data_IF_061753717036
#
_entry.id   IF_061753717036
#
_cell.length_a   1.000
_cell.length_b   1.000
_cell.length_c   1.000
_cell.angle_alpha   90.00
_cell.angle_beta   90.00
_cell.angle_gamma   90.00
#
_symmetry.space_group_name_H-M   'P 1'
#
loop_
_entity.id
_entity.type
_entity.pdbx_description
1 polymer ?
#
# COMPACT_ATOMS: atom_id res chain seq x y z
N UNK A 1 44.18 -18.19 -32.64
CA UNK A 1 43.57 -16.87 -32.80
C UNK A 1 42.10 -16.56 -32.28
N UNK A 2 42.53 -15.50 -31.26
CA UNK A 2 41.86 -14.58 -30.63
C UNK A 2 41.29 -13.65 -30.99
N UNK A 3 40.51 -13.06 -32.20
CA UNK A 3 40.22 -11.75 -31.86
C UNK A 3 39.04 -11.57 -30.92
N UNK A 4 39.87 -9.91 -30.46
CA UNK A 4 39.31 -9.52 -29.18
C UNK A 4 38.56 -8.14 -30.22
N UNK A 5 36.94 -8.11 -30.06
CA UNK A 5 36.27 -6.75 -30.93
C UNK A 5 35.86 -5.66 -30.33
N UNK A 6 37.00 -4.95 -29.89
CA UNK A 6 36.58 -3.71 -28.87
C UNK A 6 35.72 -3.24 -29.19
N UNK A 7 34.11 -3.49 -28.46
CA UNK A 7 33.68 -2.18 -28.75
C UNK A 7 33.49 -0.94 -28.31
N UNK A 8 33.29 -0.03 -29.52
CA UNK A 8 33.57 1.55 -28.88
C UNK A 8 32.31 1.88 -28.50
N UNK A 9 32.01 2.17 -27.21
CA UNK A 9 30.95 2.64 -26.30
C UNK A 9 30.91 4.22 -26.55
N UNK A 10 30.41 4.71 -27.60
CA UNK A 10 30.08 6.16 -28.20
C UNK A 10 29.17 6.42 -27.09
N UNK A 11 29.63 7.15 -25.84
CA UNK A 11 28.58 7.85 -24.85
C UNK A 11 28.40 9.33 -25.21
N UNK A 12 27.27 9.23 -25.66
CA UNK A 12 26.99 10.86 -26.13
C UNK A 12 25.77 11.06 -25.06
N UNK A 13 27.34 12.08 -24.33
CA UNK A 13 26.87 12.84 -23.28
C UNK A 13 25.75 14.24 -23.79
N UNK A 14 24.51 13.67 -24.36
CA UNK A 14 23.73 14.77 -24.37
C UNK A 14 23.55 15.28 -22.93
N UNK A 15 24.41 16.82 -22.43
CA UNK A 15 24.28 17.70 -21.85
C UNK A 15 22.79 18.40 -21.71
N UNK A 16 21.81 17.28 -21.40
CA UNK A 16 20.79 18.48 -20.91
C UNK A 16 21.34 19.25 -20.40
N UNK A 17 21.38 20.59 -20.43
CA UNK A 17 21.42 21.98 -19.62
C UNK A 17 20.48 22.05 -18.90
N UNK A 18 20.49 21.69 -17.38
CA UNK A 18 19.77 22.05 -16.63
C UNK A 18 19.28 23.54 -16.58
N UNK A 19 18.08 23.76 -17.27
CA UNK A 19 18.12 25.38 -17.24
C UNK A 19 18.02 25.67 -16.18
N UNK A 20 19.00 26.09 -16.29
CA UNK A 20 19.76 27.42 -15.07
C UNK A 20 18.51 28.92 -15.35
N UNK A 21 17.85 29.06 -14.16
CA UNK A 21 17.17 30.14 -13.83
C UNK A 21 18.21 31.70 -14.50
N UNK A 22 18.20 31.62 -15.95
CA UNK A 22 18.76 33.10 -16.39
C UNK A 22 17.79 34.11 -16.44
N UNK A 23 18.61 35.48 -15.89
CA UNK A 23 17.97 36.37 -15.98
C UNK A 23 16.87 36.67 -17.49
N UNK A 24 15.69 37.50 -17.55
CA UNK A 24 14.86 37.71 -18.60
C UNK A 24 15.77 38.42 -19.32
N UNK A 25 16.54 39.52 -19.44
CA UNK A 25 17.49 39.75 -20.06
C UNK A 25 18.37 38.98 -20.66
N UNK A 26 18.22 37.97 -21.14
CA UNK A 26 19.60 37.12 -21.92
C UNK A 26 19.23 37.07 -23.46
N UNK A 27 19.52 37.62 -24.37
CA UNK A 27 19.63 37.70 -25.60
C UNK A 27 18.32 36.44 -26.44
N UNK A 28 19.25 34.91 -26.02
CA UNK A 28 18.66 34.24 -26.01
C UNK A 28 17.17 33.98 -26.00
N UNK A 29 17.08 34.22 -24.42
CA UNK A 29 15.69 34.36 -23.47
C UNK A 29 14.68 35.20 -24.56
N UNK A 30 14.84 36.47 -24.95
CA UNK A 30 14.30 37.34 -25.62
C UNK A 30 14.09 36.93 -27.08
N UNK A 31 14.69 36.37 -27.93
CA UNK A 31 14.83 35.57 -28.66
C UNK A 31 13.58 34.68 -29.19
N UNK A 32 13.47 33.76 -28.20
CA UNK A 32 12.32 33.22 -28.39
C UNK A 32 11.40 33.32 -27.80
N UNK A 33 10.99 34.63 -27.18
CA UNK A 33 9.82 35.37 -27.12
C UNK A 33 9.69 35.80 -28.26
N UNK A 34 10.27 36.95 -29.08
CA UNK A 34 10.09 37.71 -30.27
C UNK A 34 9.38 37.02 -31.65
N UNK A 35 10.35 35.72 -31.56
CA UNK A 35 10.24 34.74 -32.72
C UNK A 35 8.25 33.88 -32.88
N UNK A 36 7.78 34.39 -31.68
CA UNK A 36 6.16 33.68 -31.43
C UNK A 36 5.49 35.05 -32.20
N UNK A 37 4.00 34.56 -33.29
CA UNK A 37 3.26 35.56 -33.46
C UNK A 37 1.71 34.78 -32.77
N UNK A 38 1.70 33.85 -31.85
CA UNK A 38 0.36 33.49 -31.17
C UNK A 38 0.53 33.49 -30.25
N UNK A 39 -0.51 34.18 -29.18
CA UNK A 39 -0.38 34.22 -27.52
C UNK A 39 -0.41 33.09 -26.46
N UNK A 40 -0.55 32.39 -27.01
CA UNK A 40 -0.76 30.40 -26.48
C UNK A 40 1.40 30.09 -26.58
N UNK A 41 1.21 29.97 -27.96
CA UNK A 41 3.01 29.64 -28.15
C UNK A 41 4.34 31.15 -27.54
N UNK A 42 4.00 31.82 -27.45
CA UNK A 42 4.32 33.46 -26.39
C UNK A 42 4.69 33.08 -25.02
N UNK A 43 3.33 32.38 -24.80
CA UNK A 43 3.60 32.08 -22.94
C UNK A 43 4.02 31.26 -22.74
N UNK A 44 4.66 30.07 -23.92
CA UNK A 44 4.73 28.58 -23.63
C UNK A 44 6.31 28.65 -24.49
N UNK A 45 6.65 29.35 -24.84
CA UNK A 45 8.09 29.72 -25.28
C UNK A 45 9.35 29.52 -24.19
N UNK A 46 8.68 30.42 -22.92
CA UNK A 46 9.26 30.92 -21.90
C UNK A 46 8.69 31.04 -20.59
N UNK A 47 9.14 31.21 -19.59
CA UNK A 47 8.59 31.64 -18.35
C UNK A 47 8.32 33.66 -18.28
N UNK A 48 9.27 33.96 -19.33
CA UNK A 48 9.98 35.73 -19.72
C UNK A 48 8.98 36.07 -20.51
N UNK A 49 8.63 35.36 -21.17
CA UNK A 49 7.60 35.83 -22.50
C UNK A 49 6.14 36.27 -21.98
N UNK A 50 6.23 37.55 -22.13
CA UNK A 50 4.83 37.93 -22.12
C UNK A 50 4.42 38.49 -23.20
N UNK A 51 2.68 38.92 -23.53
CA UNK A 51 1.92 38.86 -24.86
C UNK A 51 1.12 40.38 -24.43
N UNK A 52 1.25 41.22 -25.51
CA UNK A 52 0.42 42.79 -25.66
C UNK A 52 -0.65 42.04 -26.80
N UNK A 53 -1.42 42.08 -26.87
CA UNK A 53 -2.86 42.20 -27.15
C UNK A 53 -3.41 43.56 -27.60
N UNK A 54 -2.98 44.68 -27.19
CA UNK A 54 -3.18 45.71 -27.62
C UNK A 54 -2.70 46.64 -29.09
N UNK A 55 -4.02 46.54 -29.96
CA UNK A 55 -4.09 47.02 -31.48
C UNK A 55 -3.50 48.41 -31.75
N UNK A 56 -2.79 48.94 -30.82
CA UNK A 56 -2.24 50.00 -30.89
C UNK A 56 -0.72 50.24 -30.82
N UNK A 57 -0.39 49.12 -30.53
CA UNK A 57 0.64 48.60 -30.16
C UNK A 57 1.73 48.59 -31.31
N UNK A 58 2.79 49.08 -32.00
CA UNK A 58 3.47 48.75 -33.02
C UNK A 58 4.89 47.94 -32.53
N UNK A 59 4.97 47.35 -32.07
CA UNK A 59 6.28 46.36 -31.18
C UNK A 59 5.48 44.96 -31.60
N UNK A 60 7.06 44.27 -31.16
CA UNK A 60 6.46 42.72 -31.03
C UNK A 60 5.29 42.76 -29.97
N UNK A 61 4.38 41.90 -30.46
CA UNK A 61 3.29 41.44 -29.18
C UNK A 61 4.15 40.53 -28.24
N UNK A 62 4.64 39.32 -28.50
CA UNK A 62 5.51 38.65 -27.72
C UNK A 62 7.01 38.84 -27.17
N UNK A 63 7.05 39.77 -26.00
CA UNK A 63 8.43 39.90 -25.82
C UNK A 63 8.81 39.91 -23.96
N UNK A 64 9.84 40.15 -23.63
CA UNK A 64 9.83 40.24 -22.05
C UNK A 64 9.66 41.76 -21.56
N UNK A 65 9.17 41.58 -20.02
CA UNK A 65 7.95 42.95 -19.91
C UNK A 65 9.00 44.33 -19.97
N UNK A 66 10.06 43.88 -19.97
CA UNK A 66 10.55 45.38 -19.98
C UNK A 66 10.48 45.81 -21.59
N UNK A 67 10.07 45.44 -22.52
CA UNK A 67 10.14 45.58 -24.31
C UNK A 67 8.70 45.72 -24.24
N UNK A 68 8.18 45.55 -23.29
CA UNK A 68 6.55 45.77 -23.28
C UNK A 68 6.07 47.04 -22.24
N UNK A 69 7.02 48.21 -22.42
CA UNK A 69 6.26 49.43 -21.46
C UNK A 69 5.54 50.02 -22.26
N UNK A 70 5.59 50.05 -23.69
CA UNK A 70 4.16 50.99 -24.40
C UNK A 70 3.23 50.30 -24.32
N UNK A 71 2.84 49.18 -23.88
CA UNK A 71 1.68 48.73 -23.81
C UNK A 71 1.00 48.69 -23.27
N UNK A 72 -0.57 48.81 -23.31
CA UNK A 72 -1.85 49.16 -22.58
C UNK A 72 -1.24 47.93 -21.22
N UNK A 73 -1.15 48.48 -19.78
CA UNK A 73 -1.60 47.16 -18.86
C UNK A 73 -3.04 46.77 -18.70
N UNK A 74 -3.91 47.27 -19.25
CA UNK A 74 -4.89 46.29 -19.43
C UNK A 74 -5.11 45.37 -20.41
N UNK A 75 -4.42 45.59 -21.62
CA UNK A 75 -4.34 44.93 -22.71
C UNK A 75 -2.79 44.07 -23.10
N UNK A 76 -1.99 43.42 -21.48
CA UNK A 76 -1.11 42.99 -21.46
C UNK A 76 -1.28 41.60 -20.76
N UNK A 77 -1.14 40.21 -21.43
CA UNK A 77 -0.90 38.90 -21.06
C UNK A 77 0.42 38.82 -20.16
N UNK A 78 -0.08 38.36 -18.74
CA UNK A 78 1.57 38.61 -18.18
C UNK A 78 1.83 36.63 -17.47
N UNK A 79 2.69 36.39 -18.02
CA UNK A 79 2.91 34.95 -18.06
C UNK A 79 2.66 34.75 -16.48
N UNK A 80 2.21 34.08 -15.85
CA UNK A 80 1.90 33.47 -14.44
C UNK A 80 3.07 33.23 -14.05
N UNK A 81 3.91 33.92 -12.65
CA UNK A 81 4.54 32.76 -11.88
C UNK A 81 4.32 31.57 -11.35
N UNK A 82 4.81 30.84 -11.07
CA UNK A 82 4.30 29.78 -10.29
C UNK A 82 3.52 30.06 -9.35
N UNK A 83 3.10 30.07 -8.42
CA UNK A 83 1.66 30.67 -7.13
C UNK A 83 1.52 29.18 -6.37
N UNK A 84 1.63 29.19 -5.19
CA UNK A 84 1.13 28.33 -4.28
C UNK A 84 0.51 28.99 -3.24
N UNK A 85 -0.95 28.61 -3.07
CA UNK A 85 -2.02 29.37 -1.99
C UNK A 85 -2.39 28.30 -1.17
N UNK A 86 -2.38 28.77 0.18
CA UNK A 86 -2.91 27.40 1.09
C UNK A 86 -4.41 28.62 1.90
N UNK A 87 -5.52 27.82 1.41
CA UNK A 87 -6.82 28.51 1.95
C UNK A 87 -6.44 27.93 3.05
N UNK A 88 -6.48 29.22 4.41
CA UNK A 88 -6.42 29.59 5.86
C UNK A 88 -7.65 28.66 6.24
N UNK A 89 -8.57 28.54 6.16
CA UNK A 89 -9.87 27.89 6.02
C UNK A 89 -9.59 26.31 5.97
N UNK A 90 -9.16 26.22 5.12
CA UNK A 90 -9.04 24.76 4.98
C UNK A 90 -7.38 24.15 5.40
N UNK A 91 -6.47 24.91 6.77
CA UNK A 91 -5.03 24.33 6.87
C UNK A 91 -5.29 24.48 8.01
N UNK A 92 -6.01 23.04 8.36
CA UNK A 92 -6.46 22.85 9.93
C UNK A 92 -5.30 22.62 11.18
N UNK A 93 -5.65 22.63 12.38
CA UNK A 93 -4.04 22.35 13.24
C UNK A 93 -4.23 20.98 13.20
N UNK A 94 -2.88 20.59 13.52
CA UNK A 94 -2.48 18.67 14.01
C UNK A 94 -3.66 18.65 14.78
N UNK A 95 -4.17 17.06 14.85
CA UNK A 95 -5.50 16.86 16.55
C UNK A 95 -4.63 15.34 16.69
N UNK A 96 -4.93 15.09 17.64
CA UNK A 96 -4.59 13.56 18.56
C UNK A 96 -5.88 12.51 17.69
N UNK A 97 -5.41 11.37 18.64
CA UNK A 97 -6.68 10.05 18.61
C UNK A 97 -7.88 10.76 19.55
N UNK A 98 -7.70 11.48 19.83
CA UNK A 98 -9.27 12.12 20.90
C UNK A 98 -10.25 12.82 20.46
N UNK A 99 -9.91 13.86 19.36
CA UNK A 99 -10.40 14.13 18.49
C UNK A 99 -11.50 13.46 17.17
N UNK A 100 -12.36 14.26 17.23
CA UNK A 100 -13.22 13.60 15.61
C UNK A 100 -13.06 13.33 14.68
N UNK A 101 -12.20 13.94 14.37
CA UNK A 101 -11.42 14.12 12.80
C UNK A 101 -10.08 14.44 13.50
N UNK A 102 -8.92 13.45 13.11
CA UNK A 102 -7.30 12.91 13.18
C UNK A 102 -6.94 13.95 12.00
N UNK A 103 -6.10 15.08 11.82
CA UNK A 103 -5.37 15.72 11.23
C UNK A 103 -4.02 15.38 11.50
N UNK A 104 -3.00 14.35 10.34
CA UNK A 104 -1.35 14.01 10.48
C UNK A 104 -0.68 14.59 9.63
N UNK A 105 -1.58 15.20 8.77
CA UNK A 105 -0.51 16.26 7.34
C UNK A 105 -1.49 17.53 7.60
N UNK A 106 -0.44 18.36 7.00
CA UNK A 106 -0.50 19.87 7.10
C UNK A 106 0.15 20.17 5.89
N UNK A 107 -0.24 21.46 4.94
CA UNK A 107 -1.31 21.68 4.76
C UNK A 107 -2.19 20.47 3.72
N UNK A 108 -3.53 20.44 4.39
CA UNK A 108 -4.59 19.62 3.89
C UNK A 108 -5.44 19.81 2.11
N UNK A 109 -4.97 21.00 1.91
CA UNK A 109 -5.61 21.87 0.57
C UNK A 109 -4.80 22.94 0.41
N UNK A 110 -4.30 22.21 -1.04
CA UNK A 110 -3.48 23.59 -2.28
C UNK A 110 -4.21 23.50 -3.51
N UNK A 111 -3.79 25.49 -3.47
CA UNK A 111 -4.01 25.65 -5.03
C UNK A 111 -2.56 26.33 -5.71
N UNK A 112 -2.42 25.11 -6.72
CA UNK A 112 -0.65 25.38 -7.36
C UNK A 112 -1.17 25.94 -8.47
N UNK A 113 -0.84 27.01 -9.20
CA UNK A 113 -0.78 27.30 -10.22
C UNK A 113 0.53 27.50 -10.51
N UNK A 114 0.78 26.87 -11.79
CA UNK A 114 2.02 26.33 -12.80
C UNK A 114 1.72 26.80 -14.35
N UNK A 115 3.23 28.07 -14.38
CA UNK A 115 3.93 27.84 -15.30
C UNK A 115 3.92 26.98 -16.67
N UNK A 116 4.21 26.99 -17.39
CA UNK A 116 4.27 25.76 -18.52
C UNK A 116 5.98 25.85 -18.17
N UNK A 117 6.63 24.43 -18.15
CA UNK A 117 7.92 23.72 -17.75
C UNK A 117 8.88 24.14 -16.73
N UNK A 118 7.98 25.17 -15.57
CA UNK A 118 8.36 24.79 -14.74
C UNK A 118 7.81 24.41 -13.57
N UNK A 119 8.84 23.56 -12.71
CA UNK A 119 8.47 23.07 -11.40
C UNK A 119 8.28 23.87 -10.44
N UNK A 120 7.59 23.70 -9.38
CA UNK A 120 7.32 24.19 -8.30
C UNK A 120 7.29 23.04 -6.97
N UNK A 121 7.86 24.06 -6.28
CA UNK A 121 8.33 22.97 -4.39
C UNK A 121 7.20 23.51 -4.29
N UNK A 122 6.61 22.71 -3.38
CA UNK A 122 5.96 22.64 -2.18
C UNK A 122 6.08 21.43 -0.86
N UNK A 123 6.42 22.19 0.60
CA UNK A 123 6.28 21.06 1.15
C UNK A 123 5.40 20.73 2.30
N UNK A 124 4.66 19.40 2.38
CA UNK A 124 4.28 19.22 3.54
C UNK A 124 5.02 18.62 4.69
N UNK A 125 3.93 18.74 6.03
CA UNK A 125 4.62 18.57 7.08
C UNK A 125 3.76 17.50 7.54
N UNK A 126 4.22 16.12 8.19
CA UNK A 126 3.26 14.54 8.62
C UNK A 126 3.80 14.90 10.07
N UNK A 127 2.74 14.77 10.98
CA UNK A 127 3.27 14.69 12.70
C UNK A 127 2.17 13.31 12.99
N UNK A 128 2.62 12.00 13.25
CA UNK A 128 2.02 11.00 13.76
C UNK A 128 1.20 11.18 14.59
N UNK A 129 -0.19 11.30 14.84
CA UNK A 129 -0.84 11.25 16.33
C UNK A 129 -0.49 10.24 16.93
N UNK A 130 -0.45 10.54 18.10
CA UNK A 130 -0.63 9.82 19.47
C UNK A 130 -1.90 9.91 20.01
N UNK A 131 -2.20 8.22 20.10
CA UNK A 131 -3.51 7.29 20.45
C UNK A 131 -4.13 7.69 19.06
N UNK A 132 -3.63 6.83 17.83
CA UNK A 132 -4.61 6.86 16.98
C UNK A 132 -4.61 5.32 16.92
N UNK A 133 -6.00 5.19 16.52
CA UNK A 133 -6.62 3.60 16.24
C UNK A 133 -5.76 2.91 16.12
N UNK A 134 -5.68 1.43 16.07
CA UNK A 134 -5.08 0.61 15.85
C UNK A 134 -5.45 -0.85 15.38
N UNK A 135 -5.68 -0.89 14.22
CA UNK A 135 -6.73 -2.71 14.19
C UNK A 135 -5.59 -3.57 13.95
N UNK A 136 -5.76 -4.40 14.49
CA UNK A 136 -4.16 -5.51 14.28
C UNK A 136 -4.94 -6.88 14.11
N UNK A 137 -5.14 -7.48 12.86
CA UNK A 137 -5.39 -8.75 12.99
C UNK A 137 -4.52 -9.70 12.61
N UNK A 138 -4.41 -10.63 14.04
CA UNK A 138 -3.19 -11.61 13.88
C UNK A 138 -3.69 -12.89 12.76
N UNK A 139 -3.14 -13.48 12.00
CA UNK A 139 -3.43 -14.34 11.01
C UNK A 139 -2.44 -15.69 11.15
N UNK A 140 -2.83 -16.38 12.18
CA UNK A 140 -2.21 -17.76 13.15
C UNK A 140 -2.08 -18.32 11.64
N UNK A 141 -0.89 -19.09 11.47
CA UNK A 141 -0.44 -20.46 11.07
C UNK A 141 -0.78 -21.28 12.02
N UNK A 142 -1.64 -22.53 11.90
CA UNK A 142 -2.03 -23.73 12.37
C UNK A 142 -1.66 -25.16 11.78
N UNK A 143 -0.14 -24.89 10.94
CA UNK A 143 0.35 -26.14 10.63
C UNK A 143 0.93 -27.15 11.93
N UNK A 144 1.38 -28.11 11.60
CA UNK A 144 1.99 -28.82 13.20
C UNK A 144 3.49 -28.69 13.66
N UNK A 145 3.94 -27.67 12.82
CA UNK A 145 5.58 -26.94 13.16
C UNK A 145 5.16 -26.06 13.78
N UNK A 146 4.04 -25.31 14.18
CA UNK A 146 3.78 -24.33 14.89
C UNK A 146 3.24 -24.21 15.98
N UNK A 147 3.11 -25.84 16.42
CA UNK A 147 2.45 -26.61 17.44
C UNK A 147 3.04 -25.50 19.24
N UNK A 148 4.76 -25.85 18.84
CA UNK A 148 5.66 -25.14 20.39
C UNK A 148 5.28 -23.71 20.35
N UNK A 149 5.17 -23.07 19.16
CA UNK A 149 5.24 -21.05 19.20
C UNK A 149 3.68 -20.54 19.57
N UNK A 150 2.68 -21.70 19.11
CA UNK A 150 1.56 -21.38 19.95
C UNK A 150 1.33 -21.46 21.69
N UNK A 151 2.06 -22.49 22.18
CA UNK A 151 2.72 -22.64 23.68
C UNK A 151 3.23 -21.52 24.07
N UNK A 152 3.95 -21.04 23.46
CA UNK A 152 4.97 -19.62 23.57
C UNK A 152 3.99 -18.58 23.49
N UNK A 153 2.96 -18.36 22.51
CA UNK A 153 2.29 -17.37 22.46
C UNK A 153 1.31 -17.04 23.39
N UNK A 154 0.82 -18.35 24.38
CA UNK A 154 0.19 -18.26 25.83
C UNK A 154 1.28 -17.21 26.97
N UNK A 155 2.30 -17.39 26.86
CA UNK A 155 3.18 -16.77 27.97
C UNK A 155 3.25 -14.93 27.29
N UNK A 156 3.22 -14.77 25.67
CA UNK A 156 3.75 -13.32 26.05
C UNK A 156 2.19 -13.14 25.74
N UNK A 157 1.24 -13.39 25.19
CA UNK A 157 0.06 -12.61 25.45
C UNK A 157 -0.73 -12.04 26.67
N UNK A 158 0.24 -12.21 27.54
CA UNK A 158 0.42 -11.88 28.98
C UNK A 158 0.92 -10.08 28.99
N UNK A 159 2.07 -9.82 28.08
CA UNK A 159 3.07 -8.80 27.86
C UNK A 159 2.43 -8.22 26.73
N UNK A 160 1.56 -8.46 26.04
CA UNK A 160 1.04 -7.71 25.18
C UNK A 160 -0.17 -7.02 25.18
N UNK A 161 -0.90 -6.43 26.53
CA UNK A 161 -1.89 -5.29 26.68
C UNK A 161 -0.50 -4.37 27.06
N UNK A 162 0.15 -4.62 27.52
CA UNK A 162 0.97 -3.52 27.99
C UNK A 162 2.20 -3.06 27.19
N UNK A 163 2.52 -3.44 26.13
CA UNK A 163 3.14 -3.19 25.20
C UNK A 163 2.50 -3.12 23.79
N UNK A 164 1.12 -3.04 23.79
CA UNK A 164 -0.02 -2.29 22.80
C UNK A 164 -0.38 -0.86 23.32
N UNK A 165 -0.84 -0.43 24.86
CA UNK A 165 -1.21 0.27 25.53
C UNK A 165 -0.11 1.44 25.14
N UNK A 166 1.03 0.97 25.31
CA UNK A 166 2.15 2.01 25.19
C UNK A 166 2.04 2.87 24.02
N UNK A 167 1.63 2.33 22.84
CA UNK A 167 1.49 2.78 21.21
C UNK A 167 0.20 3.52 21.69
N UNK A 168 -0.88 2.58 21.79
CA UNK A 168 -2.55 3.50 21.75
C UNK A 168 -3.44 2.88 22.89
N UNK A 169 -4.45 3.26 23.03
CA UNK A 169 -5.40 3.06 24.22
C UNK A 169 -6.14 2.77 23.31
N UNK A 170 -6.33 2.84 22.15
CA UNK A 170 -7.28 2.83 20.97
C UNK A 170 -7.64 1.18 20.06
N UNK A 171 -6.66 0.24 20.14
CA UNK A 171 -6.41 -0.72 20.26
C UNK A 171 -7.88 -1.72 19.66
N UNK A 172 -7.86 -1.92 18.72
CA UNK A 172 -8.82 -3.28 18.26
C UNK A 172 -7.64 -4.70 18.12
N UNK A 173 -8.08 -6.13 18.31
CA UNK A 173 -7.68 -7.20 18.28
C UNK A 173 -8.59 -7.99 17.17
N UNK A 174 -8.16 -8.88 16.48
CA UNK A 174 -8.79 -9.92 15.69
C UNK A 174 -8.18 -11.09 15.14
N UNK A 175 -8.53 -12.15 15.38
CA UNK A 175 -7.88 -13.71 15.00
C UNK A 175 -8.38 -14.18 13.81
N UNK A 176 -7.69 -15.18 12.98
CA UNK A 176 -7.82 -15.65 12.33
C UNK A 176 -6.91 -17.06 11.75
N UNK A 177 -7.39 -18.19 11.12
CA UNK A 177 -6.25 -18.93 11.00
C UNK A 177 -6.26 -19.72 9.84
N UNK A 178 -5.35 -19.96 9.30
CA UNK A 178 -4.76 -20.52 7.75
C UNK A 178 -4.37 -21.87 7.99
N UNK A 179 -4.28 -22.78 7.00
CA UNK A 179 -3.38 -24.02 6.87
C UNK A 179 -3.33 -24.00 5.16
N UNK A 180 -4.32 -24.91 4.60
CA UNK A 180 -3.99 -24.89 2.93
C UNK A 180 -5.17 -25.40 2.36
N UNK A 181 -5.11 -25.26 1.27
CA UNK A 181 -6.12 -26.14 0.57
C UNK A 181 -6.36 -27.46 1.03
N UNK A 182 -7.64 -28.06 1.19
CA UNK A 182 -7.69 -29.33 1.51
C UNK A 182 -8.00 -30.54 0.70
N UNK A 183 -6.90 -30.64 -0.18
CA UNK A 183 -6.77 -31.88 -1.32
C UNK A 183 -5.69 -31.78 -1.74
N UNK A 184 -5.98 -32.84 -2.44
CA UNK A 184 -4.24 -33.81 -3.17
C UNK A 184 -3.62 -32.60 -4.22
N UNK A 185 -2.35 -32.56 -4.42
CA UNK A 185 -1.46 -33.00 -3.16
C UNK A 185 -0.93 -32.41 -2.22
N UNK A 186 -1.23 -31.30 -1.60
CA UNK A 186 -1.56 -30.41 -0.63
C UNK A 186 -1.89 -31.00 1.16
N UNK A 187 -2.71 -31.85 0.39
CA UNK A 187 -3.69 -32.51 1.71
C UNK A 187 -3.97 -34.01 1.39
N UNK A 188 -4.00 -34.66 2.34
CA UNK A 188 -3.96 -36.51 2.28
C UNK A 188 -5.80 -36.27 2.55
N UNK A 189 -6.30 -37.32 1.38
CA UNK A 189 -7.89 -36.94 1.49
C UNK A 189 -8.04 -38.38 1.44
N UNK A 190 -7.22 -39.15 1.65
CA UNK A 190 -7.56 -40.99 2.25
C UNK A 190 -8.68 -40.58 4.10
N UNK A 191 -9.76 -41.60 3.80
CA UNK A 191 -10.78 -41.54 4.70
C UNK A 191 -9.73 -41.35 6.37
N UNK A 192 -8.97 -42.09 6.63
CA UNK A 192 -8.06 -42.32 8.33
C UNK A 192 -7.18 -40.91 8.29
N UNK A 193 -6.28 -40.53 7.04
CA UNK A 193 -5.60 -39.09 7.26
C UNK A 193 -6.85 -37.33 7.33
N UNK A 194 -7.82 -38.04 6.47
CA UNK A 194 -8.58 -36.54 6.28
C UNK A 194 -9.55 -36.33 7.87
N UNK A 195 -9.86 -36.81 8.31
CA UNK A 195 -10.61 -36.54 9.50
C UNK A 195 -9.44 -36.00 10.74
N UNK A 196 -8.18 -36.76 10.87
CA UNK A 196 -6.88 -36.49 11.68
C UNK A 196 -5.61 -36.53 10.67
N UNK A 197 -5.03 -35.43 10.28
CA UNK A 197 -4.15 -35.20 9.49
C UNK A 197 -2.78 -36.04 10.51
N UNK A 198 -2.60 -35.77 11.87
CA UNK A 198 -1.53 -35.77 12.77
C UNK A 198 -1.94 -37.44 12.56
N UNK A 199 -2.24 -38.22 12.40
CA UNK A 199 -2.67 -39.52 13.33
C UNK A 199 -1.29 -40.29 12.88
N UNK A 200 -0.46 -39.83 12.54
CA UNK A 200 1.43 -41.11 11.82
C UNK A 200 1.90 -39.97 12.93
N UNK A 201 1.83 -39.43 13.44
CA UNK A 201 2.89 -38.45 14.21
C UNK A 201 2.32 -38.00 15.73
N UNK A 202 1.42 -37.90 15.77
CA UNK A 202 0.87 -37.36 17.15
C UNK A 202 -0.38 -38.29 17.92
N UNK A 203 -0.05 -38.50 18.81
CA UNK A 203 -1.33 -39.36 19.65
C UNK A 203 -2.55 -38.60 19.87
N UNK A 204 -2.35 -37.19 20.40
CA UNK A 204 -3.47 -36.03 21.02
C UNK A 204 -4.36 -36.14 19.21
N UNK A 205 -4.08 -36.39 18.11
CA UNK A 205 -4.06 -35.84 17.20
C UNK A 205 -4.89 -34.55 17.07
N UNK A 206 -4.79 -34.27 15.69
CA UNK A 206 -5.18 -32.91 15.35
C UNK A 206 -6.39 -32.47 14.23
N UNK A 207 -6.59 -31.41 14.37
CA UNK A 207 -7.87 -30.94 13.72
C UNK A 207 -8.10 -31.20 12.33
N UNK A 208 -8.67 -31.59 11.31
CA UNK A 208 -9.12 -31.36 10.16
C UNK A 208 -8.71 -30.36 9.27
N UNK A 209 -8.18 -30.58 8.04
CA UNK A 209 -7.42 -29.13 7.69
C UNK A 209 -8.71 -28.34 7.08
N UNK A 210 -8.77 -27.35 6.76
CA UNK A 210 -9.13 -26.02 6.13
C UNK A 210 -7.80 -24.91 5.71
N UNK A 211 -8.40 -24.41 4.65
CA UNK A 211 -8.05 -23.20 3.85
C UNK A 211 -7.41 -21.90 4.64
N UNK A 212 -8.70 -21.51 5.55
CA UNK A 212 -9.15 -20.27 6.45
C UNK A 212 -9.70 -20.45 7.49
N UNK A 213 -10.14 -19.84 7.98
CA UNK A 213 -11.22 -19.56 9.41
C UNK A 213 -10.83 -17.86 9.92
N UNK A 214 -11.70 -17.20 9.71
CA UNK A 214 -12.52 -15.78 10.80
C UNK A 214 -13.11 -16.58 12.01
N UNK A 215 -12.17 -16.57 13.55
CA UNK A 215 -12.48 -17.07 14.30
C UNK A 215 -12.75 -16.01 15.40
N UNK A 216 -12.07 -14.46 15.40
CA UNK A 216 -12.85 -13.99 16.40
C UNK A 216 -12.67 -12.74 15.33
N UNK A 217 -13.95 -11.55 15.76
CA UNK A 217 -13.98 -10.71 15.32
C UNK A 217 -13.33 -9.25 16.14
N UNK A 218 -13.08 -8.48 15.25
CA UNK A 218 -12.29 -6.99 16.34
C UNK A 218 -12.99 -7.07 17.56
N UNK A 219 -11.86 -6.77 18.52
CA UNK A 219 -12.10 -6.83 20.03
C UNK A 219 -11.28 -5.81 20.72
N UNK A 220 -11.69 -5.17 22.00
CA UNK A 220 -10.26 -4.88 22.53
C UNK A 220 -10.53 -5.36 23.66
N UNK A 221 -11.13 -6.49 24.11
CA UNK A 221 -11.13 -7.41 25.03
C UNK A 221 -10.07 -8.24 24.93
N UNK A 222 -8.88 -7.88 25.15
CA UNK A 222 -7.40 -8.75 25.26
C UNK A 222 -7.32 -10.35 25.59
N UNK A 223 -8.14 -10.34 26.63
CA UNK A 223 -8.55 -12.19 27.38
C UNK A 223 -9.55 -12.71 26.24
N UNK A 224 -10.23 -12.39 25.80
CA UNK A 224 -11.03 -12.66 24.45
C UNK A 224 -10.31 -13.41 23.59
N UNK A 225 -9.44 -12.23 23.12
CA UNK A 225 -8.54 -12.83 22.01
C UNK A 225 -7.42 -13.83 21.98
N UNK A 226 -6.58 -13.85 23.64
CA UNK A 226 -5.64 -14.78 24.01
C UNK A 226 -6.11 -15.96 24.00
N UNK A 227 -7.52 -16.24 25.20
CA UNK A 227 -8.29 -17.19 24.62
C UNK A 227 -8.72 -18.13 23.60
N UNK A 228 -8.75 -17.19 22.56
CA UNK A 228 -9.34 -17.63 21.07
C UNK A 228 -7.78 -18.11 20.73
N UNK A 229 -6.70 -17.61 20.55
CA UNK A 229 -5.80 -18.12 19.96
C UNK A 229 -5.11 -19.39 20.49
N UNK A 230 -5.19 -19.39 22.01
CA UNK A 230 -4.63 -20.93 22.48
C UNK A 230 -5.47 -21.91 22.81
N UNK A 231 -7.36 -21.78 22.48
CA UNK A 231 -7.65 -22.80 22.27
C UNK A 231 -8.04 -23.48 20.95
N UNK A 232 -7.21 -22.68 19.72
CA UNK A 232 -7.21 -22.89 18.73
C UNK A 232 -6.16 -24.37 18.54
N UNK A 233 -7.03 -25.64 17.67
CA UNK A 233 -5.85 -26.66 17.92
C UNK A 233 -5.25 -26.40 16.52
N UNK A 234 -3.65 -26.86 16.21
CA UNK A 234 -2.97 -27.26 15.27
C UNK A 234 -3.96 -28.31 14.10
N UNK A 235 -3.46 -28.29 13.09
CA UNK A 235 -3.88 -29.07 11.86
C UNK A 235 -2.50 -29.56 10.65
N UNK A 236 -2.44 -30.38 10.21
CA UNK A 236 -1.35 -30.62 9.01
C UNK A 236 -1.43 -30.59 7.35
N UNK A 237 -0.68 -30.41 6.68
CA UNK A 237 -0.56 -30.30 5.48
C UNK A 237 0.57 -31.58 5.18
N UNK A 238 0.51 -31.97 3.55
CA UNK A 238 1.53 -32.82 3.26
C UNK A 238 3.19 -31.82 2.82
N UNK A 239 2.85 -30.76 2.65
CA UNK A 239 3.91 -29.99 1.53
C UNK A 239 4.36 -28.60 2.55
N UNK A 240 5.25 -28.04 2.07
CA UNK A 240 6.38 -27.35 3.74
C UNK A 240 5.62 -25.74 2.70
N UNK A 241 4.37 -25.45 2.07
CA UNK A 241 3.84 -24.59 1.34
C UNK A 241 2.73 -24.01 2.24
N UNK A 242 2.09 -23.15 2.32
CA UNK A 242 1.01 -22.89 3.38
C UNK A 242 -0.09 -21.54 2.61
N UNK A 243 -1.22 -21.88 2.53
CA UNK A 243 -2.10 -21.18 2.09
C UNK A 243 -2.61 -19.77 2.52
N UNK A 244 -1.53 -18.91 3.20
CA UNK A 244 -1.82 -17.46 3.97
C UNK A 244 -2.35 -16.70 2.73
N UNK A 245 -1.61 -16.73 1.57
CA UNK A 245 -2.27 -15.51 0.58
C UNK A 245 -3.56 -15.48 0.32
N UNK A 246 -4.02 -16.62 0.60
CA UNK A 246 -5.70 -16.71 0.34
C UNK A 246 -6.07 -16.09 1.46
N UNK A 247 -5.69 -16.84 2.97
CA UNK A 247 -6.57 -15.76 3.97
C UNK A 247 -6.32 -14.04 3.94
N UNK A 248 -5.29 -14.03 3.39
CA UNK A 248 -4.83 -12.23 3.68
C UNK A 248 -6.12 -12.04 2.70
N UNK A 249 -6.22 -12.39 1.21
CA UNK A 249 -6.77 -11.84 0.56
C UNK A 249 -8.61 -11.68 1.58
N UNK A 250 -9.15 -13.27 1.79
CA UNK A 250 -9.89 -13.10 2.31
C UNK A 250 -10.30 -12.11 3.21
N UNK A 251 -9.01 -11.81 4.07
CA UNK A 251 -9.41 -10.58 5.64
C UNK A 251 -9.34 -9.05 4.92
N UNK A 252 -8.87 -8.86 3.21
CA UNK A 252 -8.83 -7.66 2.66
C UNK A 252 -10.31 -7.83 1.70
N UNK A 253 -10.79 -8.84 1.74
CA UNK A 253 -12.07 -8.72 0.63
C UNK A 253 -13.39 -8.37 1.29
N UNK A 254 -13.34 -9.12 2.80
CA UNK A 254 -14.77 -9.18 3.45
C UNK A 254 -15.13 -8.70 4.39
N UNK A 255 -15.12 -7.20 4.22
CA UNK A 255 -14.88 -5.63 4.26
C UNK A 255 -15.91 -5.78 5.83
N UNK A 256 -17.00 -6.43 5.49
CA UNK A 256 -18.43 -6.46 6.36
C UNK A 256 -18.17 -7.59 8.07
N UNK A 257 -17.39 -9.01 7.41
CA UNK A 257 -17.40 -10.02 8.19
C UNK A 257 -15.68 -9.46 8.94
N UNK A 258 -14.93 -8.81 7.97
CA UNK A 258 -13.74 -8.60 9.11
C UNK A 258 -13.58 -7.76 10.14
N UNK A 259 -14.49 -6.29 9.79
CA UNK A 259 -14.60 -5.37 10.62
C UNK A 259 -13.93 -4.50 10.79
N UNK A 260 -12.98 -3.52 9.79
CA UNK A 260 -12.07 -3.08 9.72
C UNK A 260 -12.72 -1.90 10.61
N UNK A 261 -11.90 -0.53 11.31
CA UNK A 261 -12.43 0.53 11.24
C UNK A 261 -12.39 1.50 10.56
N UNK A 262 -12.76 2.58 10.21
CA UNK A 262 -12.52 3.17 8.31
C UNK A 262 -11.23 3.99 8.70
N UNK A 263 -11.47 4.34 10.22
CA UNK A 263 -9.86 5.71 10.59
C UNK A 263 -9.16 4.97 11.46
N UNK A 264 -8.35 3.95 10.85
CA UNK A 264 -6.90 3.26 11.85
C UNK A 264 -6.01 2.96 11.00
N UNK A 265 -5.33 2.29 11.55
CA UNK A 265 -4.26 2.05 11.24
C UNK A 265 -4.47 0.94 11.27
N UNK A 266 -4.31 0.03 10.13
CA UNK A 266 -4.82 -1.48 9.83
C UNK A 266 -3.33 -2.45 9.88
N UNK A 267 -3.11 -3.84 10.28
CA UNK A 267 -2.00 -4.42 10.43
C UNK A 267 -2.65 -5.81 10.41
N UNK A 268 -1.87 -6.89 9.60
CA UNK A 268 -2.13 -8.13 9.54
C UNK A 268 -0.62 -8.57 10.09
N UNK A 269 -1.03 -9.28 10.77
CA UNK A 269 0.19 -9.79 11.49
C UNK A 269 0.15 -11.48 11.46
N UNK A 270 1.17 -11.69 10.68
CA UNK A 270 1.31 -13.10 10.24
C UNK A 270 2.68 -13.52 10.75
N UNK A 271 3.00 -13.88 11.94
CA UNK A 271 3.70 -15.21 12.26
C UNK A 271 3.51 -16.96 11.78
N UNK A 272 4.72 -17.24 11.25
CA UNK A 272 4.34 -18.67 10.51
C UNK A 272 6.54 -18.80 10.14
N UNK A 273 6.91 -20.12 10.00
CA UNK A 273 7.94 -20.79 10.06
C UNK A 273 7.82 -21.82 7.78
N UNK A 274 6.49 -21.13 7.37
CA UNK A 274 6.54 -21.82 6.46
C UNK A 274 6.76 -21.18 5.01
N UNK A 275 6.92 -21.32 3.83
CA UNK A 275 6.41 -20.55 3.01
C UNK A 275 5.17 -20.18 2.23
N UNK A 276 5.23 -19.53 1.17
CA UNK A 276 3.35 -19.16 0.93
C UNK A 276 3.57 -20.07 -0.36
N UNK A 277 1.96 -20.59 -0.95
CA UNK A 277 1.60 -20.98 -2.08
C UNK A 277 1.18 -19.85 -2.93
N UNK A 278 1.38 -19.12 -4.23
CA UNK A 278 1.05 -18.06 -4.84
C UNK A 278 0.30 -18.80 -6.24
N UNK A 279 -0.02 -17.94 -6.65
CA UNK A 279 -0.76 -18.16 -8.23
C UNK A 279 0.00 -19.11 -8.62
N UNK A 280 -0.98 -20.12 -9.65
CA UNK A 280 -0.36 -21.45 -10.20
C UNK A 280 -0.20 -22.19 -9.68
N UNK A 281 -0.20 -22.84 -8.33
CA UNK A 281 0.27 -23.70 -7.78
C UNK A 281 -1.04 -24.43 -7.11
N UNK A 282 -2.30 -23.91 -7.16
CA UNK A 282 -3.34 -24.38 -7.02
C UNK A 282 -4.11 -25.41 -8.06
N UNK A 283 -3.32 -25.13 -9.31
CA UNK A 283 -3.68 -26.19 -10.38
C UNK A 283 -3.48 -27.03 -10.45
N UNK A 284 -2.56 -27.38 -8.89
CA UNK A 284 -1.90 -29.06 -9.12
C UNK A 284 -3.39 -29.58 -7.94
N UNK A 285 -4.22 -29.19 -7.41
CA UNK A 285 -5.40 -29.70 -7.01
C UNK A 285 -6.76 -29.03 -7.50
N UNK A 286 -6.71 -28.47 -8.94
CA UNK A 286 -7.63 -28.67 -9.71
C UNK A 286 -8.57 -27.01 -9.28
N UNK A 287 -7.97 -26.48 -8.43
CA UNK A 287 -8.32 -24.74 -8.42
C UNK A 287 -7.84 -24.35 -9.67
N UNK A 288 -8.44 -23.97 -10.72
CA UNK A 288 -8.03 -23.43 -11.92
C UNK A 288 -8.43 -22.14 -12.24
N UNK A 289 -9.68 -21.25 -11.11
CA UNK A 289 -9.85 -20.31 -11.71
C UNK A 289 -9.26 -19.10 -10.95
N UNK A 290 -8.99 -18.03 -11.65
CA UNK A 290 -8.26 -16.94 -10.92
C UNK A 290 -9.18 -16.33 -9.88
N UNK A 291 -8.41 -15.86 -8.27
CA UNK A 291 -9.61 -15.36 -7.64
C UNK A 291 -9.80 -13.92 -7.87
N UNK A 292 -10.95 -13.81 -7.70
CA UNK A 292 -11.45 -12.11 -8.54
C UNK A 292 -11.81 -11.26 -7.35
N UNK A 293 -11.36 -11.52 -6.25
CA UNK A 293 -11.49 -10.63 -5.07
C UNK A 293 -13.14 -10.61 -4.71
N UNK A 294 -13.96 -11.64 -4.91
CA UNK A 294 -14.81 -11.67 -3.86
C UNK A 294 -14.68 -12.52 -2.49
N UNK A 295 -15.93 -12.22 -1.45
CA UNK A 295 -15.39 -12.41 -0.24
C UNK A 295 -16.20 -14.07 -0.13
N UNK A 296 -15.53 -15.27 0.26
CA UNK A 296 -15.78 -16.40 -0.12
C UNK A 296 -15.68 -16.95 1.72
N UNK A 297 -16.50 -16.19 2.90
CA UNK A 297 -16.42 -16.40 3.84
C UNK A 297 -18.04 -16.86 3.91
N UNK A 298 -18.42 -17.90 5.06
CA UNK A 298 -19.34 -18.38 5.21
C UNK A 298 -19.84 -17.45 6.59
N UNK A 299 -21.18 -17.38 7.23
CA UNK A 299 -21.69 -16.66 8.88
C UNK A 299 -20.53 -16.96 9.63
N UNK A 300 -20.36 -18.22 9.60
CA UNK A 300 -19.42 -18.90 10.97
C UNK A 300 -17.77 -18.57 10.52
N UNK A 301 -17.58 -18.39 9.18
CA UNK A 301 -15.91 -17.26 9.15
C UNK A 301 -15.32 -18.12 8.47
N UNK A 302 -15.92 -19.52 7.53
CA UNK A 302 -15.34 -20.42 6.96
C UNK A 302 -14.97 -20.01 5.50
N UNK A 303 -13.88 -20.48 4.98
CA UNK A 303 -13.38 -20.00 3.49
C UNK A 303 -14.65 -21.18 3.04
N UNK A 304 -15.23 -21.05 1.93
CA UNK A 304 -16.21 -21.74 1.53
C UNK A 304 -15.84 -22.54 0.29
N UNK A 305 -15.41 -22.48 -0.66
CA UNK A 305 -14.35 -22.30 -1.73
C UNK A 305 -13.13 -22.47 -2.27
N UNK A 306 -12.47 -23.30 -1.56
CA UNK A 306 -10.91 -23.67 -1.36
C UNK A 306 -9.91 -24.21 -2.52
N UNK A 307 -11.13 -25.05 -3.24
CA UNK A 307 -10.40 -25.84 -4.06
C UNK A 307 -11.30 -25.25 -5.48
N UNK A 308 -12.09 -24.39 -5.84
CA UNK A 308 -12.46 -23.81 -6.91
C UNK A 308 -11.67 -22.72 -7.30
N UNK A 309 -10.90 -21.72 -6.52
CA UNK A 309 -10.01 -20.83 -6.97
C UNK A 309 -8.65 -21.02 -6.53
N UNK A 310 -7.54 -20.53 -7.48
CA UNK A 310 -6.30 -20.68 -7.29
C UNK A 310 -6.02 -19.84 -6.44
N UNK A 311 -4.62 -20.05 -6.02
CA UNK A 311 -3.87 -18.86 -4.67
C UNK A 311 -4.01 -17.02 -5.42
N UNK A 312 -3.67 -16.44 -4.40
CA UNK A 312 -4.01 -14.83 -5.35
C UNK A 312 -2.17 -14.76 -5.49
N UNK A 313 -2.02 -13.95 -6.92
CA UNK A 313 -0.85 -13.61 -7.14
C UNK A 313 -0.39 -12.50 -5.97
N UNK A 314 1.34 -12.52 -5.77
CA UNK A 314 1.61 -11.66 -4.78
C UNK A 314 1.43 -10.13 -5.84
N UNK A 315 1.45 -10.05 -6.54
CA UNK A 315 0.51 -8.67 -7.37
C UNK A 315 -0.09 -8.47 -6.41
N UNK A 316 -1.54 -9.27 -7.07
CA UNK A 316 -2.47 -9.19 -6.76
C UNK A 316 -3.45 -8.64 -5.02
N UNK A 317 -2.23 -9.95 -3.78
CA UNK A 317 -2.17 -8.88 -2.43
C UNK A 317 -1.71 -7.51 -2.43
N UNK A 318 -0.55 -7.41 -3.22
CA UNK A 318 -0.16 -5.84 -2.87
C UNK A 318 -0.93 -5.00 -3.18
N UNK A 319 -1.93 -4.96 -4.50
CA UNK A 319 -2.59 -3.63 -5.29
C UNK A 319 -4.29 -4.12 -3.80
N UNK A 320 -4.79 -5.15 -3.08
CA UNK A 320 -5.67 -5.23 -2.28
C UNK A 320 -5.37 -4.22 -1.17
N UNK A 321 -3.58 -4.92 -0.72
CA UNK A 321 -3.49 -3.95 0.43
C UNK A 321 -3.28 -2.49 0.33
N UNK A 322 -3.04 -1.98 -0.70
CA UNK A 322 -2.56 -0.16 -1.15
C UNK A 322 -4.05 0.34 -1.37
N UNK A 323 -5.32 -0.40 -2.05
CA UNK A 323 -6.50 -0.02 -1.72
C UNK A 323 -7.22 0.11 -0.61
N UNK A 324 -7.34 -0.94 -0.30
CA UNK A 324 -7.56 -1.16 1.49
C UNK A 324 -6.88 -0.29 2.12
N UNK A 325 -5.69 -0.11 2.10
CA UNK A 325 -5.30 0.82 3.04
C UNK A 325 -4.81 -0.33 4.70
N UNK A 326 -4.22 -1.08 3.99
CA UNK A 326 -3.73 -2.20 4.89
C UNK A 326 -2.65 -2.59 4.92
N UNK A 327 -1.99 -2.48 5.86
CA UNK A 327 0.24 -3.28 6.67
C UNK A 327 -0.07 -4.38 6.47
N UNK A 328 0.81 -5.09 6.15
CA UNK A 328 1.04 -6.95 6.81
C UNK A 328 2.59 -6.55 6.97
N UNK A 329 2.81 -7.64 8.41
CA UNK A 329 3.55 -7.93 8.67
C UNK A 329 4.14 -9.35 8.98
N UNK A 330 4.97 -9.49 7.82
CA UNK A 330 5.66 -11.11 7.88
C UNK A 330 6.40 -11.81 9.17
N UNK A 331 6.43 -12.13 9.76
CA UNK A 331 7.16 -12.68 11.70
C UNK A 331 7.58 -14.12 10.53
N UNK A 332 8.70 -14.14 10.20
CA UNK A 332 9.45 -15.36 9.42
C UNK A 332 10.26 -16.32 10.91
N UNK A 333 10.25 -17.41 11.46
CA UNK A 333 11.25 -17.68 11.98
C UNK A 333 12.54 -18.13 11.06
N UNK A 334 13.57 -17.61 11.21
CA UNK A 334 15.17 -17.17 10.80
C UNK A 334 15.83 -18.73 10.68
N UNK A 335 15.87 -20.14 10.38
CA UNK A 335 16.22 -21.24 10.87
C UNK A 335 17.29 -20.72 10.24
N UNK A 336 18.67 -20.30 10.80
CA UNK A 336 20.15 -20.73 10.65
C UNK A 336 20.50 -21.99 10.42
N UNK A 337 20.21 -22.65 9.47
CA UNK A 337 20.93 -23.61 9.03
C UNK A 337 22.19 -23.78 9.01
#
# INVERSE_FOLDING_TARGET
MYYAIPFLLMVISVNCQNAETGKCSDLVIQRLCIDQEVCDECLQAHTCCNWCYDESYQGRQCNILENLSACSKKKLEVNMENKVEIPEDKNKAFTDGSAKEVIQLKPQFLNVYLAKDTPQNFTFTYKPAKNYPLDLYYLGDMSATMWAHLKIFKTIGADLPNNLTQLTKNYKLAFGSFLDKVGMPFYLTAPDNFDNPCFTFSEEGCETGYLFKHKLSFTGNIDQFIEMVVSSKTTANLDDLDGALDAILQILVCEQKIGWSKDSRKIILLPTDSLLHSAGDGLLVGAVLKPNGTCLLDDEGNHISPLTYDFPSVGQIHTFLKEKKVSHSMVLEYNSS
#
